data_IF_360931239788
#
_entry.id   IF_360931239788
#
_cell.length_a   1.000
_cell.length_b   1.000
_cell.length_c   1.000
_cell.angle_alpha   90.00
_cell.angle_beta   90.00
_cell.angle_gamma   90.00
#
_symmetry.space_group_name_H-M   'P 1'
#
loop_
_entity.id
_entity.type
_entity.pdbx_description
1 polymer ?
#
# COMPACT_ATOMS: atom_id res chain seq x y z
N UNK A 1 -13.43 -24.45 55.88
CA UNK A 1 -13.19 -22.87 54.59
C UNK A 1 -11.92 -23.50 54.14
N UNK A 2 -12.72 -24.13 53.05
CA UNK A 2 -11.37 -24.10 51.39
C UNK A 2 -11.08 -23.02 50.85
N UNK A 3 -9.76 -22.32 51.57
CA UNK A 3 -8.66 -21.59 50.73
C UNK A 3 -8.50 -21.69 48.91
N UNK A 4 -9.21 -21.09 48.75
CA UNK A 4 -9.06 -20.95 46.73
C UNK A 4 -7.89 -19.57 46.83
N UNK A 5 -7.05 -20.91 46.16
CA UNK A 5 -5.74 -19.97 45.47
C UNK A 5 -6.11 -19.34 43.84
N UNK A 6 -5.80 -18.28 43.77
CA UNK A 6 -6.34 -17.89 42.47
C UNK A 6 -5.64 -18.53 41.15
N UNK A 7 -6.24 -18.49 40.30
CA UNK A 7 -5.80 -19.24 38.96
C UNK A 7 -4.24 -18.25 38.49
N UNK A 8 -3.19 -18.86 38.17
CA UNK A 8 -1.82 -18.48 37.46
C UNK A 8 -1.92 -18.21 36.28
N UNK A 9 -3.21 -18.50 35.56
CA UNK A 9 -2.75 -18.94 33.89
C UNK A 9 -3.53 -17.17 33.72
N UNK A 10 -4.03 -16.15 33.99
CA UNK A 10 -4.30 -15.02 33.38
C UNK A 10 -2.90 -13.87 33.58
N UNK A 11 -1.79 -14.21 34.04
CA UNK A 11 -0.80 -13.92 34.36
C UNK A 11 0.38 -13.66 32.86
N UNK A 12 0.07 -14.38 31.95
CA UNK A 12 0.65 -15.15 31.08
C UNK A 12 0.58 -14.32 29.68
N UNK A 13 -0.17 -13.90 29.69
CA UNK A 13 -0.83 -12.95 28.13
C UNK A 13 -0.38 -11.79 28.38
N UNK A 14 -0.24 -10.82 29.56
CA UNK A 14 0.14 -9.85 29.39
C UNK A 14 1.79 -9.35 28.85
N UNK A 15 2.70 -10.25 28.74
CA UNK A 15 4.06 -10.00 28.34
C UNK A 15 4.80 -9.96 27.37
N UNK A 16 4.08 -10.28 26.44
CA UNK A 16 4.79 -10.47 24.96
C UNK A 16 3.67 -9.17 23.66
N UNK A 17 2.63 -8.49 24.34
CA UNK A 17 2.50 -7.19 23.68
C UNK A 17 3.51 -6.01 23.05
N UNK A 18 4.25 -5.92 21.88
CA UNK A 18 4.99 -5.33 21.52
C UNK A 18 4.95 -4.04 21.95
N UNK A 19 6.06 -3.29 22.44
CA UNK A 19 6.07 -1.98 22.55
C UNK A 19 5.27 -0.70 22.23
N UNK A 20 4.33 0.15 22.14
CA UNK A 20 3.75 1.16 21.56
C UNK A 20 5.29 1.96 20.69
N UNK A 21 5.26 2.00 19.51
CA UNK A 21 5.41 2.39 18.64
C UNK A 21 5.04 4.01 18.10
N UNK A 22 5.68 5.12 17.90
CA UNK A 22 5.34 5.90 17.21
C UNK A 22 5.51 6.31 16.09
N UNK A 23 4.08 6.52 14.92
CA UNK A 23 4.33 5.90 13.80
C UNK A 23 3.65 7.04 13.03
N UNK A 24 4.86 8.09 12.05
CA UNK A 24 3.79 8.79 11.35
C UNK A 24 3.44 8.32 10.10
N UNK A 25 2.55 9.16 9.63
CA UNK A 25 1.83 8.12 8.27
C UNK A 25 1.27 9.18 7.35
N UNK A 26 2.32 9.26 6.54
CA UNK A 26 2.36 10.80 5.55
C UNK A 26 1.58 9.58 3.88
N UNK A 27 0.54 10.99 4.16
CA UNK A 27 -0.68 10.81 2.89
C UNK A 27 -1.91 9.90 4.00
N UNK A 28 -2.84 10.23 4.88
CA UNK A 28 -3.92 9.63 5.15
C UNK A 28 -5.04 9.78 4.54
N UNK A 29 -4.68 9.05 2.81
CA UNK A 29 -6.25 8.62 2.39
C UNK A 29 -6.63 7.36 2.43
N UNK A 30 -7.45 6.65 1.69
CA UNK A 30 -7.66 5.26 1.89
C UNK A 30 -6.97 4.39 2.88
N UNK A 31 -6.00 4.25 2.36
CA UNK A 31 -4.65 3.40 3.02
C UNK A 31 -4.26 3.59 4.13
N UNK A 32 -3.54 4.85 3.85
CA UNK A 32 -2.94 5.50 4.93
C UNK A 32 -3.85 6.38 6.12
N UNK A 33 -4.97 6.43 5.48
CA UNK A 33 -6.24 6.74 7.03
C UNK A 33 -6.55 5.61 7.96
N UNK A 34 -6.87 4.41 6.82
CA UNK A 34 -7.72 2.65 7.66
C UNK A 34 -6.11 2.73 8.47
N UNK A 35 -5.22 2.50 8.09
CA UNK A 35 -3.77 1.94 8.75
C UNK A 35 -3.12 2.86 9.91
N UNK A 36 -3.79 4.35 9.92
CA UNK A 36 -3.68 4.98 11.18
C UNK A 36 -4.70 4.90 12.19
N UNK A 37 -5.75 4.47 11.40
CA UNK A 37 -7.07 3.89 12.43
C UNK A 37 -6.80 3.24 13.43
N UNK A 38 -6.17 2.05 12.80
CA UNK A 38 -5.75 0.64 13.39
C UNK A 38 -4.57 0.15 14.29
N UNK A 39 -3.41 1.00 13.51
CA UNK A 39 -2.87 1.65 14.80
C UNK A 39 -2.75 2.36 15.60
N UNK A 40 -3.53 3.25 15.67
CA UNK A 40 -3.97 3.83 16.43
C UNK A 40 -5.37 3.02 17.73
N UNK A 41 -5.87 2.74 17.00
CA UNK A 41 -6.59 1.53 18.06
C UNK A 41 -5.91 0.35 18.80
N UNK A 42 -4.78 -0.15 18.16
CA UNK A 42 -4.07 -0.71 18.96
C UNK A 42 -3.09 -0.19 19.75
N UNK A 43 -3.44 1.50 20.38
CA UNK A 43 -2.21 2.11 21.56
C UNK A 43 -0.86 2.15 20.81
N UNK A 44 -0.68 2.48 19.52
CA UNK A 44 0.30 3.15 18.82
C UNK A 44 0.04 4.38 18.99
N UNK A 45 1.30 5.20 19.18
CA UNK A 45 1.34 6.64 18.68
C UNK A 45 0.75 7.29 17.50
N UNK A 46 0.01 7.79 16.97
CA UNK A 46 0.09 7.96 15.22
C UNK A 46 0.17 9.40 14.99
N UNK A 47 0.91 9.92 14.19
CA UNK A 47 1.19 10.98 13.75
C UNK A 47 0.72 11.28 12.09
N UNK A 48 -0.44 11.84 11.26
CA UNK A 48 -1.21 11.52 10.34
C UNK A 48 -0.66 12.88 9.86
N UNK A 49 -0.10 13.20 8.52
CA UNK A 49 0.79 14.07 8.09
C UNK A 49 0.27 14.59 6.93
N UNK A 50 -0.32 15.58 6.74
CA UNK A 50 -1.37 15.53 5.50
C UNK A 50 -1.39 16.91 5.37
N UNK A 51 -1.98 17.95 4.38
CA UNK A 51 -1.93 19.37 4.15
C UNK A 51 -2.91 20.14 4.76
N UNK A 52 -3.31 21.53 5.34
CA UNK A 52 -3.38 22.23 6.55
C UNK A 52 -5.09 21.88 6.65
N UNK A 53 -5.94 21.40 5.67
CA UNK A 53 -7.44 21.23 5.79
C UNK A 53 -8.06 19.78 6.70
N UNK A 54 -6.87 18.87 6.14
CA UNK A 54 -7.00 17.96 6.28
C UNK A 54 -6.35 17.46 7.72
N UNK A 55 -5.52 18.26 7.75
CA UNK A 55 -4.65 17.72 9.59
C UNK A 55 -5.61 18.51 10.11
N UNK A 56 -6.07 19.98 10.31
CA UNK A 56 -7.33 20.17 10.96
C UNK A 56 -8.60 19.40 11.25
N UNK A 57 -8.91 18.87 10.60
CA UNK A 57 -10.43 17.99 10.55
C UNK A 57 -9.77 17.02 11.05
N UNK A 58 -8.79 15.85 11.02
CA UNK A 58 -8.21 14.69 11.48
C UNK A 58 -7.56 14.97 13.60
N UNK A 59 -6.98 16.26 13.53
CA UNK A 59 -7.09 17.29 14.75
C UNK A 59 -8.20 17.26 15.63
N UNK A 60 -9.53 17.37 15.24
CA UNK A 60 -11.06 17.83 15.42
C UNK A 60 -11.66 16.63 15.19
N UNK A 61 -11.25 14.94 14.52
CA UNK A 61 -12.78 14.26 14.76
C UNK A 61 -11.80 12.79 14.59
N UNK A 62 -10.95 12.70 14.67
CA UNK A 62 -9.63 11.85 14.27
C UNK A 62 -10.36 10.89 13.15
N UNK A 63 -9.87 9.96 12.52
CA UNK A 63 -9.95 9.22 11.36
C UNK A 63 -11.17 7.85 12.11
N UNK A 64 -12.50 8.09 11.00
CA UNK A 64 -14.14 7.45 11.15
C UNK A 64 -13.18 6.76 10.01
N UNK A 65 -13.74 5.41 10.47
CA UNK A 65 -13.77 3.86 9.25
C UNK A 65 -15.13 3.22 9.45
N UNK A 66 -15.79 3.17 8.41
CA UNK A 66 -16.06 2.14 7.75
C UNK A 66 -15.98 1.14 7.63
N UNK A 67 -15.90 -0.54 8.17
CA UNK A 67 -15.24 -1.44 7.66
C UNK A 67 -16.11 -2.59 7.94
N UNK A 68 -16.55 -3.37 6.69
CA UNK A 68 -17.07 -4.85 6.76
C UNK A 68 -16.14 -5.89 7.54
N UNK A 69 -14.43 -5.30 7.58
CA UNK A 69 -13.53 -6.51 8.52
C UNK A 69 -13.57 -6.08 9.86
N UNK A 70 -13.31 -4.72 10.43
CA UNK A 70 -13.39 -4.21 11.39
C UNK A 70 -15.03 -3.68 12.26
N UNK A 71 -15.62 -3.40 11.64
CA UNK A 71 -17.04 -2.55 12.50
C UNK A 71 -16.58 -1.06 11.62
N UNK A 72 -17.43 -0.48 11.97
CA UNK A 72 -17.50 0.98 12.26
C UNK A 72 -17.23 1.59 13.74
N UNK A 73 -15.81 2.40 13.67
CA UNK A 73 -15.30 3.03 14.47
C UNK A 73 -14.53 4.24 14.25
N UNK A 74 -14.32 5.31 15.59
CA UNK A 74 -13.93 6.51 15.21
C UNK A 74 -11.65 6.24 16.06
N UNK A 75 -11.11 6.29 15.55
CA UNK A 75 -9.75 6.51 15.99
C UNK A 75 -9.43 7.95 16.11
N UNK A 76 -8.40 8.23 17.48
CA UNK A 76 -7.55 9.56 17.76
C UNK A 76 -6.15 9.63 17.08
N UNK A 77 -6.42 10.80 16.60
CA UNK A 77 -4.88 10.52 15.77
C UNK A 77 -4.26 11.79 15.98
N UNK A 78 -2.75 12.03 16.05
CA UNK A 78 -2.67 12.96 16.05
C UNK A 78 -2.42 14.13 14.51
N UNK A 79 -2.16 14.81 14.12
CA UNK A 79 -1.92 15.79 12.80
C UNK A 79 -1.01 16.49 12.47
N UNK A 80 -0.28 16.80 11.84
CA UNK A 80 0.45 18.17 10.93
C UNK A 80 0.55 17.83 9.95
N UNK A 81 1.58 19.33 9.15
CA UNK A 81 1.68 19.62 8.22
C UNK A 81 3.03 18.97 7.74
N UNK A 82 3.73 18.83 8.89
CA UNK A 82 5.59 18.17 8.57
C UNK A 82 5.99 17.73 9.89
N UNK A 83 6.50 16.71 10.12
CA UNK A 83 6.76 15.69 10.93
C UNK A 83 8.37 16.67 11.83
N UNK A 84 7.93 16.78 12.78
CA UNK A 84 8.69 17.42 13.76
C UNK A 84 9.51 16.91 14.90
N UNK A 85 9.13 15.56 15.47
CA UNK A 85 9.76 14.55 16.16
C UNK A 85 9.84 13.29 15.98
N UNK A 86 11.03 12.25 16.68
CA UNK A 86 11.72 11.20 16.02
C UNK A 86 10.48 10.18 15.55
N UNK A 87 10.36 9.53 14.94
CA UNK A 87 9.23 8.42 14.53
C UNK A 87 9.87 6.66 14.81
N UNK A 88 9.26 5.78 15.24
CA UNK A 88 9.59 4.10 14.95
C UNK A 88 9.45 4.02 13.60
N UNK A 89 8.32 4.44 13.12
CA UNK A 89 8.19 4.33 11.67
C UNK A 89 7.10 5.29 10.67
N UNK A 90 7.82 5.50 9.32
CA UNK A 90 6.99 6.61 8.95
C UNK A 90 5.72 5.69 7.56
N UNK A 91 5.27 5.63 7.66
CA UNK A 91 4.21 4.71 6.59
C UNK A 91 4.00 5.76 6.05
N UNK A 92 4.52 5.44 4.76
CA UNK A 92 4.08 6.29 2.86
C UNK A 92 3.16 6.02 2.14
N UNK A 93 2.05 6.50 2.24
CA UNK A 93 0.60 6.34 2.05
C UNK A 93 0.08 7.23 0.95
N UNK A 94 0.70 8.08 0.22
CA UNK A 94 0.74 9.37 -0.97
C UNK A 94 0.66 8.74 -2.25
N UNK A 95 -0.08 8.87 -3.19
CA UNK A 95 -0.29 8.72 -4.32
C UNK A 95 1.35 8.56 -4.87
N UNK A 96 1.57 8.61 -5.88
CA UNK A 96 2.99 8.31 -6.42
C UNK A 96 3.26 9.94 -7.26
N UNK A 97 2.28 10.41 -7.93
CA UNK A 97 2.24 11.54 -8.36
C UNK A 97 2.77 12.79 -7.49
N UNK A 98 2.13 12.24 -6.18
CA UNK A 98 2.43 13.42 -4.88
C UNK A 98 3.87 13.21 -4.01
N UNK A 99 4.58 12.26 -4.40
CA UNK A 99 5.93 11.47 -3.51
C UNK A 99 6.63 12.19 -3.29
N UNK A 100 7.48 13.11 -4.10
CA UNK A 100 8.55 13.69 -3.94
C UNK A 100 8.22 15.07 -3.05
N UNK A 101 6.99 15.59 -3.79
CA UNK A 101 6.55 16.98 -2.57
C UNK A 101 6.09 16.67 -1.01
N UNK A 102 5.56 15.54 -1.46
CA UNK A 102 5.25 14.92 0.23
C UNK A 102 6.63 14.61 1.25
N UNK A 103 7.38 13.84 0.19
CA UNK A 103 8.78 13.24 1.47
C UNK A 103 8.99 14.68 2.12
N UNK A 104 8.84 15.92 1.69
CA UNK A 104 9.53 17.62 2.04
C UNK A 104 8.96 17.26 3.51
N UNK A 105 7.88 16.82 4.36
CA UNK A 105 7.37 16.83 4.87
C UNK A 105 8.07 15.92 5.92
N UNK A 106 9.10 14.86 5.53
CA UNK A 106 9.89 14.13 6.41
C UNK A 106 10.80 14.03 6.25
N UNK A 107 11.89 15.07 6.95
CA UNK A 107 13.05 15.30 7.30
C UNK A 107 13.79 13.73 7.56
N UNK A 108 14.48 13.38 7.05
CA UNK A 108 15.83 11.92 7.25
C UNK A 108 16.05 12.19 8.77
N UNK A 109 16.24 13.59 9.33
CA UNK A 109 16.33 13.45 11.00
C UNK A 109 15.40 12.99 12.23
N UNK A 110 14.11 13.35 11.36
CA UNK A 110 12.79 12.80 11.43
C UNK A 110 12.52 11.18 12.08
N UNK A 111 13.40 10.96 11.33
CA UNK A 111 13.65 9.06 11.77
C UNK A 111 14.54 8.67 13.04
N UNK A 112 14.18 7.95 13.64
CA UNK A 112 14.56 7.41 15.19
C UNK A 112 15.96 6.32 14.62
N UNK A 113 16.62 6.36 15.67
CA UNK A 113 18.04 5.65 15.64
C UNK A 113 17.70 4.70 14.54
N UNK A 114 16.49 3.86 14.81
CA UNK A 114 16.14 2.54 13.97
C UNK A 114 15.03 3.08 13.37
N UNK A 115 14.67 3.89 12.97
CA UNK A 115 13.60 4.46 12.25
C UNK A 115 13.36 3.48 11.08
N UNK A 116 12.03 2.82 10.42
CA UNK A 116 11.46 2.50 9.47
C UNK A 116 10.56 3.47 8.59
N UNK A 117 10.71 3.48 7.13
CA UNK A 117 10.09 4.04 6.07
C UNK A 117 9.74 2.54 5.74
N UNK A 118 7.86 2.40 5.80
CA UNK A 118 7.20 1.88 4.86
C UNK A 118 6.07 2.18 3.82
N UNK A 119 6.79 2.21 2.63
CA UNK A 119 6.02 2.44 1.07
C UNK A 119 4.80 1.54 0.94
N UNK A 120 3.75 2.11 0.90
CA UNK A 120 2.57 1.29 0.24
C UNK A 120 2.38 1.79 -0.86
N UNK A 121 2.62 2.21 -1.59
CA UNK A 121 2.39 2.69 -2.63
C UNK A 121 2.01 1.87 -4.03
N UNK A 122 1.60 2.36 -5.44
CA UNK A 122 1.81 1.26 -6.46
C UNK A 122 3.11 1.35 -7.08
N UNK A 123 3.39 0.35 -7.93
CA UNK A 123 4.62 0.74 -8.92
C UNK A 123 5.78 -0.55 -8.20
N UNK A 124 7.15 -0.06 -8.71
CA UNK A 124 8.18 -1.11 -8.55
C UNK A 124 9.26 -0.17 -8.07
N UNK A 125 9.56 0.90 -8.56
CA UNK A 125 10.92 1.75 -8.44
C UNK A 125 10.67 2.49 -7.25
N UNK A 126 9.59 3.05 -6.45
CA UNK A 126 9.68 3.80 -5.32
C UNK A 126 10.42 3.27 -4.03
N UNK A 127 10.66 2.12 -3.92
CA UNK A 127 11.43 1.66 -2.71
C UNK A 127 13.10 2.29 -3.43
N UNK A 128 13.61 2.23 -4.08
CA UNK A 128 15.37 2.34 -4.79
C UNK A 128 14.99 4.31 -4.23
N UNK A 129 13.69 4.73 -4.59
CA UNK A 129 13.54 5.92 -4.81
C UNK A 129 13.96 6.61 -2.94
N UNK A 130 13.25 6.24 -1.95
CA UNK A 130 13.20 6.38 -0.41
C UNK A 130 14.47 6.03 -0.45
N UNK A 131 15.61 4.99 -0.77
CA UNK A 131 16.50 4.88 -0.14
C UNK A 131 17.47 5.73 -0.25
N UNK A 132 17.22 6.35 -1.65
CA UNK A 132 18.10 7.37 -2.05
C UNK A 132 18.40 8.51 -0.55
N UNK A 133 16.74 8.49 -0.11
CA UNK A 133 16.78 9.77 1.24
C UNK A 133 16.98 9.16 1.83
N UNK A 134 16.97 8.32 2.76
CA UNK A 134 16.86 8.13 4.24
C UNK A 134 17.54 6.87 4.14
N UNK A 135 18.42 6.35 3.14
CA UNK A 135 19.35 5.16 3.64
C UNK A 135 18.63 3.81 3.52
N UNK A 136 19.90 3.18 2.86
CA UNK A 136 19.33 1.49 2.07
C UNK A 136 19.01 0.48 3.30
N UNK A 137 19.06 0.87 4.59
CA UNK A 137 18.72 -0.01 5.66
C UNK A 137 17.27 0.30 6.50
N UNK A 138 17.01 1.74 5.90
CA UNK A 138 15.64 1.98 6.43
C UNK A 138 14.66 1.82 6.36
N UNK A 139 14.68 1.68 4.78
CA UNK A 139 13.52 1.37 3.41
C UNK A 139 13.04 -0.13 3.61
N UNK A 140 11.87 -0.62 4.63
CA UNK A 140 11.38 -2.01 4.17
C UNK A 140 10.23 -1.84 3.09
N UNK A 141 10.21 -2.63 1.71
CA UNK A 141 9.26 -2.83 0.58
C UNK A 141 8.16 -3.69 1.32
N UNK A 142 7.14 -2.87 0.65
CA UNK A 142 5.79 -2.90 1.91
C UNK A 142 4.74 -2.91 0.53
N UNK A 143 4.06 -4.01 0.38
CA UNK A 143 2.54 -4.48 -0.81
C UNK A 143 1.47 -5.10 0.17
N UNK A 144 0.82 -3.58 0.09
CA UNK A 144 -0.65 -3.57 0.74
C UNK A 144 -1.73 -4.43 -0.30
N UNK A 145 -2.73 -5.33 0.29
CA UNK A 145 -3.40 -5.69 -0.24
C UNK A 145 -4.97 -5.27 0.43
N UNK A 146 -5.29 -4.04 0.25
CA UNK A 146 -6.83 -4.07 0.46
C UNK A 146 -7.91 -3.21 -0.54
N UNK A 147 -8.78 -3.01 -0.37
CA UNK A 147 -9.89 -2.30 -0.90
C UNK A 147 -10.47 -0.81 0.24
N UNK A 148 -9.52 0.37 0.20
CA UNK A 148 -10.11 1.57 1.02
C UNK A 148 -10.15 2.51 0.21
N UNK A 149 -10.76 3.14 0.83
CA UNK A 149 -11.23 4.74 -0.21
C UNK A 149 -11.71 6.21 0.72
N UNK A 150 -10.81 7.02 0.63
CA UNK A 150 -11.06 8.48 1.54
C UNK A 150 -11.93 8.53 0.92
N UNK A 151 -13.20 8.91 1.69
CA UNK A 151 -14.68 9.78 0.90
C UNK A 151 -14.58 11.01 1.42
N UNK A 152 -14.28 11.61 2.52
CA UNK A 152 -14.13 12.84 3.12
C UNK A 152 -13.08 12.95 3.83
N UNK A 153 -12.14 14.10 4.16
CA UNK A 153 -11.32 14.10 4.90
C UNK A 153 -11.39 13.96 6.96
N UNK A 154 -10.62 12.57 6.96
CA UNK A 154 -10.85 12.12 8.00
C UNK A 154 -11.61 10.59 7.80
N UNK A 155 -12.71 10.52 6.68
CA UNK A 155 -13.37 9.58 6.89
C UNK A 155 -13.40 8.30 5.78
N UNK A 156 -13.22 7.12 6.42
CA UNK A 156 -12.19 6.18 5.44
C UNK A 156 -13.52 5.05 5.28
N UNK A 157 -14.25 4.31 4.08
CA UNK A 157 -14.77 3.30 3.89
C UNK A 157 -13.80 2.18 3.53
N UNK A 158 -13.98 1.28 4.23
CA UNK A 158 -13.10 0.26 3.72
C UNK A 158 -13.97 -1.41 3.39
N UNK A 159 -13.46 -1.54 1.90
CA UNK A 159 -14.74 -1.96 1.62
C UNK A 159 -14.46 -3.78 1.24
N UNK A 160 -12.90 -4.31 1.50
CA UNK A 160 -12.38 -5.78 1.33
C UNK A 160 -12.59 -6.33 2.64
N UNK A 161 -12.94 -8.11 2.70
CA UNK A 161 -13.19 -8.38 4.06
C UNK A 161 -12.12 -9.06 4.33
N UNK A 162 -10.32 -8.00 4.22
CA UNK A 162 -9.13 -8.70 4.53
C UNK A 162 -8.02 -7.15 4.67
N UNK A 163 -7.08 -7.39 5.01
CA UNK A 163 -6.24 -6.28 5.06
C UNK A 163 -4.63 -6.79 5.20
N UNK A 164 -4.10 -7.07 4.18
CA UNK A 164 -2.68 -7.65 4.06
C UNK A 164 -1.06 -7.13 3.58
N UNK A 165 -0.57 -7.00 4.32
CA UNK A 165 0.98 -6.66 4.01
C UNK A 165 1.65 -7.92 4.21
N UNK A 166 1.96 -7.74 2.60
CA UNK A 166 3.71 -8.46 2.65
C UNK A 166 4.92 -7.18 2.63
N UNK A 167 5.64 -7.70 3.64
CA UNK A 167 7.47 -7.21 3.69
C UNK A 167 8.12 -7.19 3.43
N UNK A 168 9.00 -6.55 2.68
CA UNK A 168 10.30 -7.87 2.12
C UNK A 168 11.55 -6.42 2.00
N UNK A 169 12.62 -7.05 1.91
CA UNK A 169 14.20 -6.49 2.21
C UNK A 169 15.00 -6.50 3.00
N UNK A 170 16.04 -5.76 3.42
CA UNK A 170 17.26 -5.85 4.32
C UNK A 170 16.95 -4.47 4.82
N UNK A 171 16.95 -4.64 6.48
CA UNK A 171 16.69 -3.60 7.12
C UNK A 171 17.49 -3.17 8.38
N UNK A 172 17.60 -2.55 8.92
CA UNK A 172 18.96 -2.22 10.34
C UNK A 172 17.79 -3.01 11.38
N UNK A 173 16.50 -2.90 11.30
CA UNK A 173 15.54 -3.71 12.72
C UNK A 173 15.05 -4.53 12.00
N UNK A 174 14.65 -5.91 12.51
CA UNK A 174 14.44 -6.80 11.93
C UNK A 174 12.86 -6.42 11.46
N UNK A 175 12.56 -7.06 10.21
CA UNK A 175 11.25 -6.77 9.90
C UNK A 175 9.82 -7.79 10.83
N UNK A 176 10.82 -9.18 11.40
CA UNK A 176 9.28 -9.14 12.46
C UNK A 176 9.05 -8.44 13.02
N UNK A 177 9.91 -7.29 13.38
CA UNK A 177 9.23 -6.17 15.12
C UNK A 177 8.68 -5.26 14.11
N UNK A 178 8.66 -4.83 12.79
CA UNK A 178 7.25 -4.36 12.11
C UNK A 178 6.11 -4.92 11.70
N UNK A 179 6.20 -6.37 11.28
CA UNK A 179 5.37 -7.23 11.09
C UNK A 179 4.20 -7.37 12.28
N UNK A 180 4.89 -7.48 13.53
CA UNK A 180 4.01 -7.73 15.05
C UNK A 180 3.49 -6.40 15.46
N UNK A 181 4.29 -5.31 14.85
CA UNK A 181 2.71 -4.07 15.08
C UNK A 181 2.29 -3.71 14.03
N UNK A 182 1.81 -4.36 12.51
CA UNK A 182 1.01 -4.09 11.42
C UNK A 182 0.29 -5.18 12.23
N UNK A 183 0.61 -6.21 12.66
CA UNK A 183 -0.40 -7.89 13.19
C UNK A 183 -1.04 -7.05 14.51
N UNK A 184 -0.61 -6.42 15.11
CA UNK A 184 -1.46 -6.01 16.59
C UNK A 184 -2.30 -5.16 16.34
N UNK A 185 -2.14 -4.61 15.08
CA UNK A 185 -3.13 -3.59 14.60
C UNK A 185 -4.36 -4.13 13.66
N UNK A 186 -4.28 -5.82 13.71
CA UNK A 186 -5.03 -6.55 12.89
C UNK A 186 -5.35 -6.77 11.25
N UNK A 187 -3.99 -6.00 11.09
CA UNK A 187 -3.70 -6.77 9.53
C UNK A 187 -2.66 -7.88 9.46
N UNK A 188 -3.41 -8.50 8.38
CA UNK A 188 -2.39 -9.55 7.99
C UNK A 188 -0.75 -9.73 7.99
N UNK A 189 -0.05 -10.01 7.84
CA UNK A 189 1.39 -9.55 8.11
C UNK A 189 2.08 -10.72 7.47
N UNK A 190 3.36 -10.23 6.16
CA UNK A 190 4.20 -11.83 5.96
C UNK A 190 5.36 -11.20 5.60
N UNK A 191 6.17 -11.59 5.85
CA UNK A 191 7.87 -11.13 5.65
C UNK A 191 7.96 -12.16 4.21
N UNK A 192 8.26 -11.85 3.15
CA UNK A 192 8.66 -12.71 2.16
C UNK A 192 10.52 -12.49 1.79
N UNK A 193 10.80 -13.76 1.23
CA UNK A 193 12.19 -13.26 1.57
C UNK A 193 12.86 -12.58 -0.44
N UNK A 194 12.19 -12.13 -1.02
CA UNK A 194 12.36 -11.41 -1.91
C UNK A 194 11.32 -10.06 -1.98
N UNK A 195 12.15 -9.00 -1.96
CA UNK A 195 11.63 -7.69 -2.56
C UNK A 195 10.92 -7.83 -3.74
N UNK A 196 12.11 -7.79 -4.85
CA UNK A 196 11.50 -7.88 -6.70
C UNK A 196 10.44 -8.95 -6.33
N UNK A 197 10.51 -9.89 -5.68
CA UNK A 197 9.15 -11.23 -6.22
C UNK A 197 7.78 -10.50 -5.20
N UNK A 198 7.73 -9.70 -4.29
CA UNK A 198 6.33 -9.33 -3.40
C UNK A 198 6.00 -7.94 -4.60
N UNK A 199 6.66 -7.06 -5.03
CA UNK A 199 6.31 -5.84 -5.69
C UNK A 199 6.09 -6.13 -7.76
N UNK A 200 6.54 -7.13 -7.79
CA UNK A 200 6.14 -7.41 -9.17
C UNK A 200 4.90 -8.73 -8.84
N UNK A 201 4.53 -8.89 -8.27
CA UNK A 201 3.78 -10.30 -7.78
C UNK A 201 2.41 -8.96 -7.95
N UNK A 202 2.14 -8.48 -7.18
CA UNK A 202 1.25 -7.12 -7.24
C UNK A 202 1.09 -6.24 -8.63
N UNK A 203 2.27 -5.81 -8.92
CA UNK A 203 2.60 -5.15 -10.24
C UNK A 203 1.74 -5.98 -11.29
N UNK A 204 1.87 -7.24 -11.75
CA UNK A 204 1.65 -8.42 -12.93
C UNK A 204 0.21 -8.12 -13.06
N UNK A 205 -0.28 -7.91 -11.78
CA UNK A 205 -2.12 -8.18 -11.34
C UNK A 205 -2.60 -6.45 -11.27
N UNK A 206 -1.97 -5.77 -10.86
CA UNK A 206 -2.29 -4.33 -10.86
C UNK A 206 -2.42 -3.70 -12.54
N UNK A 207 -1.07 -4.30 -13.16
CA UNK A 207 -1.14 -3.18 -14.06
C UNK A 207 -2.27 -3.57 -15.29
N UNK A 208 -1.77 -4.42 -15.70
CA UNK A 208 -3.43 -4.81 -16.68
C UNK A 208 -4.64 -4.67 -16.48
N UNK A 209 -5.13 -4.70 -15.00
CA UNK A 209 -6.28 -4.23 -14.36
C UNK A 209 -6.56 -2.54 -14.54
N UNK A 210 -5.38 -1.62 -14.28
CA UNK A 210 -5.67 -0.47 -14.32
C UNK A 210 -5.91 0.22 -15.55
N UNK A 211 -4.95 -0.51 -16.33
CA UNK A 211 -4.79 -0.27 -17.99
C UNK A 211 -5.75 0.04 -18.69
N UNK A 212 -6.52 -1.55 -18.52
CA UNK A 212 -7.64 -1.47 -19.39
C UNK A 212 -8.89 -1.75 -18.73
N UNK A 213 -9.28 -1.10 -17.55
CA UNK A 213 -10.39 -0.97 -16.56
C UNK A 213 -10.47 0.94 -17.34
N UNK A 214 -9.25 1.34 -16.76
CA UNK A 214 -9.22 2.65 -17.08
C UNK A 214 -9.28 2.93 -19.40
N UNK A 215 -8.48 2.41 -19.46
CA UNK A 215 -8.62 2.58 -21.18
C UNK A 215 -9.87 2.50 -21.99
N UNK A 216 -10.77 1.18 -21.22
CA UNK A 216 -12.35 0.84 -21.79
C UNK A 216 -13.28 1.48 -21.02
N UNK A 217 -12.99 2.25 -19.84
CA UNK A 217 -13.98 2.59 -18.65
C UNK A 217 -15.03 1.36 -18.44
N UNK A 218 -14.60 0.85 -18.38
CA UNK A 218 -15.22 -0.55 -17.80
C UNK A 218 -14.62 -1.29 -17.03
N UNK A 219 -15.92 -2.23 -16.44
CA UNK A 219 -15.23 -3.10 -14.69
C UNK A 219 -14.39 -4.23 -15.76
N UNK A 220 -14.02 -4.91 -14.44
CA UNK A 220 -12.90 -6.02 -14.88
C UNK A 220 -13.58 -7.31 -15.61
N UNK A 221 -15.03 -7.42 -15.45
CA UNK A 221 -15.86 -8.18 -16.04
C UNK A 221 -16.34 -8.52 -17.11
N UNK A 222 -16.18 -6.93 -17.68
CA UNK A 222 -16.67 -6.35 -19.22
C UNK A 222 -14.88 -6.61 -19.77
N UNK A 223 -14.18 -6.40 -19.20
CA UNK A 223 -12.61 -6.23 -20.21
C UNK A 223 -11.86 -7.95 -19.87
N UNK A 224 -12.45 -8.94 -19.39
CA UNK A 224 -12.04 -10.39 -19.48
C UNK A 224 -13.03 -10.94 -20.75
N UNK A 225 -13.95 -10.54 -20.67
CA UNK A 225 -14.76 -11.19 -21.84
C UNK A 225 -14.64 -10.49 -23.37
N UNK A 226 -14.79 -9.30 -22.90
CA UNK A 226 -14.63 -8.57 -24.45
C UNK A 226 -13.51 -8.10 -25.08
N UNK A 227 -12.41 -8.20 -23.62
CA UNK A 227 -11.19 -7.79 -24.35
C UNK A 227 -10.12 -9.13 -23.91
N UNK A 228 -10.42 -10.08 -23.74
CA UNK A 228 -9.57 -11.13 -23.40
C UNK A 228 -8.56 -11.37 -23.75
N UNK A 229 -8.10 -11.22 -25.14
CA UNK A 229 -6.80 -11.56 -26.35
C UNK A 229 -5.78 -10.13 -25.84
N UNK A 230 -6.46 -8.98 -25.47
CA UNK A 230 -5.54 -7.88 -24.89
C UNK A 230 -5.49 -8.22 -23.39
N UNK A 231 -6.10 -8.55 -22.77
CA UNK A 231 -5.58 -8.69 -21.43
C UNK A 231 -4.70 -10.25 -20.83
N UNK A 232 -5.04 -11.28 -22.01
CA UNK A 232 -3.83 -12.26 -22.50
C UNK A 232 -2.49 -12.06 -22.66
N UNK A 233 -2.54 -11.21 -23.72
CA UNK A 233 -0.99 -10.11 -24.00
C UNK A 233 -0.72 -9.29 -22.76
N UNK A 234 -1.07 -9.01 -22.43
CA UNK A 234 -0.50 -7.83 -21.67
C UNK A 234 -0.36 -8.94 -19.99
N UNK A 235 -0.80 -9.72 -19.61
CA UNK A 235 -0.24 -10.31 -18.86
C UNK A 235 0.95 -11.18 -18.97
N UNK A 236 0.51 -11.59 -20.59
CA UNK A 236 2.63 -11.96 -20.92
C UNK A 236 3.30 -11.49 -20.66
N UNK A 237 3.09 -9.83 -21.08
CA UNK A 237 3.79 -9.01 -21.48
C UNK A 237 4.83 -8.97 -20.06
N UNK A 238 3.74 -8.65 -19.39
CA UNK A 238 4.23 -7.77 -17.90
C UNK A 238 4.58 -8.78 -17.29
N UNK A 239 4.13 -10.40 -17.61
CA UNK A 239 4.85 -11.50 -16.56
C UNK A 239 6.41 -11.77 -17.06
N UNK A 240 6.95 -11.42 -18.19
CA UNK A 240 7.74 -11.87 -18.89
C UNK A 240 8.46 -10.75 -18.27
N UNK A 241 8.27 -9.59 -18.44
CA UNK A 241 9.44 -8.29 -18.08
C UNK A 241 10.18 -8.81 -16.33
N UNK A 242 8.64 -9.00 -15.83
CA UNK A 242 9.10 -9.22 -13.85
C UNK A 242 10.15 -10.44 -13.96
N UNK A 243 9.72 -11.57 -14.82
CA UNK A 243 10.39 -12.59 -14.57
C UNK A 243 12.43 -12.14 -15.27
N UNK A 244 12.41 -11.30 -16.14
CA UNK A 244 13.14 -10.79 -16.33
C UNK A 244 13.89 -9.90 -15.40
N UNK A 245 13.19 -9.46 -14.59
CA UNK A 245 13.62 -8.91 -13.31
C UNK A 245 13.84 -9.44 -11.67
N UNK A 246 13.99 -10.73 -12.43
CA UNK A 246 13.97 -11.61 -11.43
C UNK A 246 12.84 -12.41 -10.26
N UNK A 247 11.61 -11.88 -10.75
CA UNK A 247 10.27 -12.39 -10.19
C UNK A 247 9.92 -13.35 -10.73
N UNK A 248 9.34 -14.51 -9.86
CA UNK A 248 8.78 -15.82 -9.99
C UNK A 248 7.64 -15.84 -10.53
N UNK A 249 7.14 -15.06 -11.45
CA UNK A 249 5.77 -15.20 -11.51
C UNK A 249 5.50 -16.25 -12.53
N UNK A 250 4.01 -16.26 -12.51
CA UNK A 250 3.10 -17.21 -13.73
C UNK A 250 1.63 -16.78 -13.86
N UNK A 251 1.92 -16.34 -15.58
CA UNK A 251 1.10 -16.01 -15.89
C UNK A 251 -0.35 -16.67 -16.11
N UNK A 252 -0.36 -17.63 -16.16
CA UNK A 252 -1.64 -18.76 -15.64
C UNK A 252 -2.75 -18.49 -14.55
N UNK A 253 -1.26 -18.27 -13.28
CA UNK A 253 -1.81 -18.06 -12.27
C UNK A 253 -2.71 -16.32 -11.79
N UNK A 254 -1.79 -15.84 -12.64
CA UNK A 254 -2.24 -14.02 -12.87
C UNK A 254 -3.49 -14.16 -13.33
N UNK A 255 -4.05 -14.97 -14.74
CA UNK A 255 -5.49 -15.24 -15.36
C UNK A 255 -6.26 -15.89 -14.75
N UNK A 256 -5.93 -16.77 -13.90
CA UNK A 256 -6.73 -17.39 -12.54
C UNK A 256 -7.29 -16.87 -11.66
N UNK A 257 -6.43 -15.61 -11.54
CA UNK A 257 -7.40 -14.78 -10.41
C UNK A 257 -7.84 -13.72 -10.84
N UNK A 258 -7.59 -13.09 -12.44
CA UNK A 258 -9.04 -11.96 -13.08
C UNK A 258 -9.82 -12.94 -13.04
N UNK A 259 -9.93 -14.33 -13.29
CA UNK A 259 -11.45 -14.98 -13.79
C UNK A 259 -12.12 -15.48 -12.17
N UNK A 260 -11.13 -15.11 -10.89
CA UNK A 260 -11.98 -14.94 -9.76
C UNK A 260 -12.47 -13.67 -9.38
N UNK A 261 -12.06 -12.86 -10.10
CA UNK A 261 -12.38 -11.27 -9.35
C UNK A 261 -14.11 -11.03 -9.76
N UNK A 262 -14.43 -10.15 -8.69
CA UNK A 262 -15.99 -10.02 -9.11
C UNK A 262 -16.06 -9.01 -10.07
N UNK A 263 -17.34 -9.50 -10.90
CA UNK A 263 -17.56 -8.78 -12.51
C UNK A 263 -17.44 -7.42 -12.70
N UNK A 264 -17.97 -6.82 -11.68
CA UNK A 264 -18.47 -5.17 -11.28
C UNK A 264 -17.01 -4.86 -10.27
N UNK A 265 -15.83 -5.02 -10.51
CA UNK A 265 -14.53 -4.81 -9.72
C UNK A 265 -14.44 -3.46 -10.51
N UNK A 266 -13.59 -2.15 -9.78
CA UNK A 266 -13.57 -1.18 -11.01
C UNK A 266 -11.66 -0.89 -9.79
N UNK A 267 -10.97 -0.44 -11.09
CA UNK A 267 -9.75 -0.47 -10.47
C UNK A 267 -9.89 0.97 -9.97
N UNK A 268 -8.32 1.24 -8.81
CA UNK A 268 -8.40 2.50 -8.26
C UNK A 268 -8.21 3.97 -9.67
N UNK A 269 -7.33 3.42 -10.48
CA UNK A 269 -6.83 4.12 -11.34
C UNK A 269 -8.20 5.09 -12.38
N UNK A 270 -8.62 3.97 -12.54
CA UNK A 270 -10.43 4.23 -13.58
C UNK A 270 -11.41 4.82 -12.32
N UNK A 271 -11.40 4.75 -11.00
CA UNK A 271 -12.29 5.55 -10.63
C UNK A 271 -11.16 6.99 -10.46
N UNK A 272 -10.04 7.37 -10.66
CA UNK A 272 -9.16 8.56 -10.62
C UNK A 272 -10.12 9.26 -11.96
N UNK A 273 -10.04 8.34 -13.11
CA UNK A 273 -10.00 8.86 -14.47
C UNK A 273 -11.53 9.58 -14.57
N UNK A 274 -12.45 8.71 -13.91
CA UNK A 274 -13.65 9.27 -13.75
C UNK A 274 -13.85 9.98 -13.38
N UNK A 275 -13.54 10.17 -12.02
CA UNK A 275 -13.45 11.45 -11.17
C UNK A 275 -12.18 12.94 -11.36
N UNK A 276 -11.72 13.15 -12.73
CA UNK A 276 -10.95 13.34 -13.00
C UNK A 276 -9.63 13.88 -12.45
N UNK A 277 -9.09 13.23 -11.73
CA UNK A 277 -7.85 13.00 -10.81
C UNK A 277 -7.02 12.51 -11.50
N UNK A 278 -5.44 12.93 -11.65
CA UNK A 278 -4.45 12.69 -12.09
C UNK A 278 -4.07 11.39 -11.61
N UNK A 279 -3.94 10.72 -12.61
CA UNK A 279 -3.42 8.75 -12.94
C UNK A 279 -2.58 8.58 -12.51
N UNK A 280 -2.20 7.34 -11.71
CA UNK A 280 -0.90 6.82 -11.50
C UNK A 280 -0.18 5.85 -12.40
N UNK A 281 -0.50 6.57 -13.76
CA UNK A 281 0.10 6.25 -14.88
C UNK A 281 1.06 5.89 -15.13
N UNK A 282 2.02 6.59 -14.40
CA UNK A 282 3.56 6.65 -14.64
C UNK A 282 4.23 5.28 -13.70
N UNK A 283 3.72 5.53 -12.01
CA UNK A 283 3.74 4.29 -11.25
C UNK A 283 3.80 2.98 -11.67
N UNK A 284 2.36 2.76 -12.89
CA UNK A 284 1.98 1.31 -13.20
C UNK A 284 2.40 1.22 -14.44
N UNK A 285 1.72 1.40 -15.34
CA UNK A 285 2.09 1.25 -17.05
C UNK A 285 3.66 1.93 -17.46
N UNK A 286 4.23 2.97 -16.99
CA UNK A 286 5.48 4.03 -17.55
C UNK A 286 6.47 3.26 -16.11
N UNK A 287 6.86 2.42 -15.29
CA UNK A 287 7.60 1.19 -14.38
C UNK A 287 7.57 0.40 -15.40
N UNK A 288 6.54 -0.27 -15.67
CA UNK A 288 6.56 -1.68 -17.04
C UNK A 288 7.62 -1.27 -18.35
N UNK A 289 7.52 -0.12 -18.89
CA UNK A 289 7.87 0.20 -19.94
C UNK A 289 9.32 0.11 -19.59
N UNK A 290 10.12 1.13 -18.48
CA UNK A 290 11.20 1.73 -18.60
C UNK A 290 11.62 0.01 -17.92
N UNK A 291 11.33 -0.53 -17.06
CA UNK A 291 11.95 -2.00 -16.50
C UNK A 291 11.84 -2.74 -18.52
N UNK A 292 10.74 -3.21 -18.97
CA UNK A 292 11.12 -3.60 -20.44
C UNK A 292 12.40 -2.94 -21.06
N UNK A 293 12.50 -2.04 -21.04
CA UNK A 293 13.90 -1.36 -21.66
C UNK A 293 14.89 -1.79 -21.26
N UNK A 294 14.85 -1.94 -20.18
CA UNK A 294 15.95 -2.27 -19.12
C UNK A 294 16.72 -3.74 -19.88
N UNK A 295 15.68 -4.18 -19.74
CA UNK A 295 15.65 -5.90 -19.61
C UNK A 295 15.62 -6.65 -21.20
N UNK A 296 15.55 -5.36 -21.94
CA UNK A 296 15.29 -6.23 -23.56
C UNK A 296 14.15 -6.79 -23.30
N UNK A 297 12.87 -6.49 -23.25
CA UNK A 297 11.56 -7.16 -23.32
C UNK A 297 10.57 -6.74 -24.26
N UNK A 298 10.06 -7.10 -25.42
CA UNK A 298 9.29 -6.44 -25.69
C UNK A 298 8.14 -6.61 -25.10
N UNK A 299 6.98 -5.01 -25.20
CA UNK A 299 5.84 -4.65 -24.42
C UNK A 299 5.35 -4.13 -25.75
N UNK A 300 4.26 -4.44 -26.59
CA UNK A 300 3.71 -3.23 -27.92
C UNK A 300 2.57 -3.04 -27.20
N UNK A 301 1.54 -4.12 -26.23
CA UNK A 301 0.18 -3.88 -25.87
C UNK A 301 0.75 -2.58 -24.69
N UNK A 302 1.53 -3.20 -23.44
CA UNK A 302 1.51 -2.15 -22.55
C UNK A 302 2.48 -0.75 -23.19
N UNK A 303 3.10 -0.66 -24.47
CA UNK A 303 3.32 0.74 -24.72
C UNK A 303 2.04 1.34 -25.66
N UNK A 304 1.42 0.84 -26.07
CA UNK A 304 -0.01 1.13 -26.53
C UNK A 304 -0.98 1.56 -25.67
N UNK A 305 -1.78 0.70 -25.05
CA UNK A 305 -1.83 1.64 -23.99
C UNK A 305 -1.51 2.57 -23.13
N UNK A 306 -0.44 2.88 -22.37
CA UNK A 306 0.16 3.77 -21.74
C UNK A 306 0.34 5.13 -22.57
N UNK A 307 0.57 4.84 -24.28
CA UNK A 307 0.55 5.71 -25.18
C UNK A 307 -0.93 6.35 -25.18
N UNK A 308 -2.21 5.68 -25.22
CA UNK A 308 -3.37 5.93 -25.58
C UNK A 308 -3.97 6.98 -24.24
N UNK A 309 -3.09 6.34 -23.17
CA UNK A 309 -4.09 6.76 -21.66
C UNK A 309 -3.10 8.43 -21.09
N UNK A 310 -1.68 8.20 -21.85
CA UNK A 310 -1.29 9.85 -21.80
C UNK A 310 -2.01 11.05 -22.04
N UNK A 311 -2.58 11.71 -21.37
CA UNK A 311 -3.59 12.94 -21.58
C UNK A 311 -1.85 14.03 -22.67
N UNK A 312 -2.68 14.30 -24.07
CA UNK A 312 -2.15 15.20 -24.63
C UNK A 312 -1.90 16.50 -24.60
#
# INVERSE_FOLDING_TARGET
MPSTTPDATEATSAKNAPRPWTVAVLGPGGVGGLLAALLSRASHRVICLAGDATARSLREGGVRVHSAQFGDFTAKVEADTELREPVDLCVVAVKHTSLDAALDRVPPAMLGTDGLVLPLLNGVEHPETLRRRYGDDRVAAGVIRVESTRVAPGVVEHGSPFTEIDLAGTTARPLTGLAAVLESAGVRTRVAESETGVLWAKLAVLAPFALLTTRYDAPIGTVRTGHREELLALVAEITAVGRAAGAPLDADRTLAMYDALPAGMKSSMQRDAEAGRALELDAIGGAVLRAAKRYGVPVPTAARLVSELTPV
#
